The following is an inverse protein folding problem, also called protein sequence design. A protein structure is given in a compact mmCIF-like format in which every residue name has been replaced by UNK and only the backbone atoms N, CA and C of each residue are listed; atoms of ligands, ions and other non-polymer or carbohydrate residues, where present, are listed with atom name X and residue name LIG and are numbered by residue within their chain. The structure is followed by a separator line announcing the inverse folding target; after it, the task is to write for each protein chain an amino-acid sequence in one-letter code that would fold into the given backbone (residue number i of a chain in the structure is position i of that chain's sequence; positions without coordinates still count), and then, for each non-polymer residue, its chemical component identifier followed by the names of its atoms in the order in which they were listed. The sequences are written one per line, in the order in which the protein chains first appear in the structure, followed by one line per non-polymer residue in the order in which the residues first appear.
data_IF_257798639439
#
_entry.id   IF_257798639439
#
_cell.length_a   1.000
_cell.length_b   1.000
_cell.length_c   1.000
_cell.angle_alpha   90.00
_cell.angle_beta   90.00
_cell.angle_gamma   90.00
#
_symmetry.space_group_name_H-M   'P 1'
#
loop_
_entity.id
_entity.type
_entity.pdbx_description
1 polymer ?
#
# COMPACT_ATOMS: atom_id res chain seq x y z
N UNK A 1 6.17 -13.32 -3.45
CA UNK A 1 5.41 -12.44 -4.60
C UNK A 1 5.36 -10.82 -3.72
N UNK A 2 5.16 -10.53 -4.98
CA UNK A 2 5.10 -8.66 -4.49
C UNK A 2 3.99 -8.40 -5.11
N UNK A 3 2.83 -7.81 -4.53
CA UNK A 3 1.97 -6.89 -4.81
C UNK A 3 1.86 -5.69 -4.83
N UNK A 4 1.57 -4.92 -5.36
CA UNK A 4 1.61 -3.52 -6.07
C UNK A 4 0.58 -2.55 -5.72
N UNK A 5 0.02 -2.37 -5.28
CA UNK A 5 -0.70 -1.26 -4.83
C UNK A 5 -0.61 0.45 -5.64
N UNK A 6 -1.30 0.82 -6.65
CA UNK A 6 -1.00 2.38 -6.15
C UNK A 6 -1.96 3.27 -6.80
N UNK A 7 -2.42 4.10 -5.51
CA UNK A 7 -3.23 5.22 -5.37
C UNK A 7 -2.54 6.75 -5.99
N UNK A 8 -3.51 6.39 -6.53
CA UNK A 8 -3.13 7.80 -7.74
C UNK A 8 -4.27 8.72 -7.54
N UNK A 9 -5.02 8.76 -6.33
CA UNK A 9 -6.03 9.33 -6.27
C UNK A 9 -6.06 10.62 -4.93
N UNK A 10 -5.17 9.64 -3.57
CA UNK A 10 -4.96 9.72 -2.62
C UNK A 10 -6.02 9.86 -1.83
N UNK A 11 -7.49 9.43 -1.94
CA UNK A 11 -8.69 9.53 -1.13
C UNK A 11 -8.80 8.29 0.02
N UNK A 12 -7.89 7.75 0.07
CA UNK A 12 -7.75 6.80 0.93
C UNK A 12 -8.25 5.25 0.44
N UNK A 13 -8.21 5.05 -0.36
CA UNK A 13 -8.42 4.15 -1.16
C UNK A 13 -7.82 2.97 -1.37
N UNK A 14 -6.32 3.31 -1.28
CA UNK A 14 -4.86 2.65 -1.04
C UNK A 14 -5.23 2.14 0.23
N UNK A 15 -5.32 2.90 0.94
CA UNK A 15 -4.94 2.14 2.21
C UNK A 15 -5.69 1.25 2.61
N UNK A 16 -7.45 1.48 2.28
CA UNK A 16 -8.24 0.72 2.32
C UNK A 16 -7.80 -0.44 1.82
N UNK A 17 -7.15 -0.64 0.60
CA UNK A 17 -6.85 -1.84 0.06
C UNK A 17 -5.74 -2.69 0.34
N UNK A 18 -4.75 -1.86 0.52
CA UNK A 18 -3.50 -2.56 1.64
C UNK A 18 -3.90 -3.60 2.72
N UNK A 19 -5.19 -2.36 3.32
CA UNK A 19 -5.21 -3.25 4.29
C UNK A 19 -5.82 -4.29 4.55
N UNK A 20 -6.91 -4.66 3.12
CA UNK A 20 -7.45 -5.70 3.11
C UNK A 20 -7.03 -6.98 2.66
N UNK A 21 -5.53 -6.68 1.92
CA UNK A 21 -4.87 -7.62 1.56
C UNK A 21 -4.06 -8.04 2.41
N UNK A 22 -3.62 -7.06 3.00
CA UNK A 22 -2.91 -7.42 4.68
C UNK A 22 -3.73 -8.77 5.63
N UNK A 23 -4.95 -8.49 5.58
CA UNK A 23 -5.60 -9.12 6.27
C UNK A 23 -5.90 -10.59 5.45
N UNK A 24 -6.32 -10.65 4.04
CA UNK A 24 -6.58 -11.51 3.63
C UNK A 24 -5.71 -12.60 3.54
N UNK A 25 -4.22 -12.19 3.32
CA UNK A 25 -3.23 -13.00 2.44
C UNK A 25 -2.34 -12.58 3.63
N UNK A 26 -2.01 -13.51 4.32
CA UNK A 26 -1.24 -13.51 5.93
C UNK A 26 0.36 -14.74 5.36
N UNK A 27 0.50 -14.27 3.86
CA UNK A 27 1.54 -15.40 4.07
C UNK A 27 3.10 -14.40 4.11
N UNK A 28 4.14 -15.10 4.58
CA UNK A 28 5.65 -14.44 4.69
C UNK A 28 6.08 -14.28 2.97
N UNK A 29 5.27 -15.00 2.04
CA UNK A 29 5.66 -14.82 0.49
C UNK A 29 5.60 -13.62 0.09
N UNK A 30 4.30 -13.32 0.55
CA UNK A 30 3.99 -12.06 -0.05
C UNK A 30 4.30 -10.53 0.42
N UNK A 31 4.68 -9.66 -0.42
CA UNK A 31 5.20 -8.55 -0.13
C UNK A 31 4.27 -7.48 -1.01
N UNK A 32 3.75 -6.20 -0.32
CA UNK A 32 2.85 -5.11 -0.62
C UNK A 32 3.84 -4.00 -0.81
N UNK A 33 4.01 -3.83 -1.68
CA UNK A 33 4.69 -2.24 -2.22
C UNK A 33 3.74 -1.12 -2.68
N UNK A 34 3.23 -0.23 -1.93
CA UNK A 34 2.38 0.70 -1.99
C UNK A 34 3.20 2.01 -2.64
N UNK A 35 2.52 1.76 -3.83
CA UNK A 35 3.44 3.59 -4.31
C UNK A 35 2.03 4.85 -4.28
N UNK A 36 2.35 5.57 -3.83
CA UNK A 36 1.34 6.95 -3.51
C UNK A 36 2.02 8.24 -4.90
N UNK A 37 0.66 8.74 -5.00
CA UNK A 37 1.34 9.80 -6.14
C UNK A 37 1.81 11.27 -5.12
N UNK A 38 1.86 11.17 -3.55
CA UNK A 38 2.30 11.86 -2.74
C UNK A 38 2.80 11.45 -1.40
N UNK A 39 3.56 11.89 -0.95
CA UNK A 39 4.25 11.07 0.55
C UNK A 39 2.82 11.36 1.47
N UNK A 40 1.56 11.92 1.34
CA UNK A 40 0.55 11.08 2.45
C UNK A 40 -0.43 9.99 1.84
N UNK A 41 -0.46 9.78 0.64
CA UNK A 41 -0.95 8.47 0.22
C UNK A 41 -0.03 7.73 0.74
N UNK A 42 1.35 7.40 0.48
CA UNK A 42 2.05 6.47 0.73
C UNK A 42 2.21 6.38 2.06
N UNK A 43 2.36 7.05 2.91
CA UNK A 43 2.64 6.93 5.04
C UNK A 43 1.05 6.70 4.99
N UNK A 44 0.07 6.59 4.46
CA UNK A 44 -1.38 6.18 5.08
C UNK A 44 -0.99 4.52 4.67
N UNK A 45 -1.01 4.39 3.38
CA UNK A 45 -0.74 2.90 2.76
C UNK A 45 0.48 2.05 3.85
N UNK A 46 1.89 2.50 4.10
CA UNK A 46 2.50 2.07 4.85
C UNK A 46 2.12 2.07 6.35
N UNK A 47 1.04 2.82 6.97
CA UNK A 47 0.12 2.60 8.32
C UNK A 47 -0.47 1.47 8.48
N UNK A 48 -1.03 1.23 6.84
CA UNK A 48 -2.11 -0.14 6.49
C UNK A 48 -1.57 -1.23 6.85
N UNK A 49 -0.06 -1.30 6.78
CA UNK A 49 0.38 -2.27 6.74
C UNK A 49 1.12 -2.61 5.57
N UNK A 50 1.21 -1.89 4.42
CA UNK A 50 2.23 -2.42 3.11
C UNK A 50 3.80 -2.39 3.46
N UNK A 51 4.41 -3.80 3.02
CA UNK A 51 6.02 -4.26 3.53
C UNK A 51 7.25 -2.70 2.86
N UNK A 52 6.80 -1.91 2.01
CA UNK A 52 7.72 -1.04 1.44
C UNK A 52 7.12 0.22 0.58
N UNK A 53 6.82 1.16 0.75
CA UNK A 53 6.66 2.51 0.38
C UNK A 53 6.95 3.39 -1.23
N UNK A 54 6.81 3.66 -1.71
CA UNK A 54 7.51 4.73 -2.53
C UNK A 54 6.67 5.93 -2.97
N UNK A 55 7.31 7.28 -2.78
CA UNK A 55 6.11 8.51 -3.53
C UNK A 55 6.41 8.62 -4.89
N UNK A 56 5.48 8.98 -5.93
CA UNK A 56 5.91 9.10 -6.91
C UNK A 56 5.29 10.69 -7.12
N UNK A 57 6.26 11.73 -7.37
CA UNK A 57 5.63 13.22 -7.42
C UNK A 57 5.38 13.29 -9.17
#
# INVERSE_FOLDING_TARGET
MTIVVIDAQGGGIGKQLVAAIKKEIQSPDVEVLAVGTNSLATSAMLKAGADHGAART
#
